data_IF_795292463182
#
_entry.id   IF_795292463182
#
_cell.length_a   1.000
_cell.length_b   1.000
_cell.length_c   1.000
_cell.angle_alpha   90.00
_cell.angle_beta   90.00
_cell.angle_gamma   90.00
#
_symmetry.space_group_name_H-M   'P 1'
#
loop_
_entity.id
_entity.type
_entity.pdbx_description
1 polymer ?
#
# COMPACT_ATOMS: atom_id res chain seq x y z
N UNK A 1 8.45 -26.30 15.77
CA UNK A 1 9.38 -25.43 14.78
C UNK A 1 8.08 -24.88 13.49
N UNK A 2 8.01 -23.76 13.69
CA UNK A 2 6.91 -22.73 13.01
C UNK A 2 7.03 -21.09 13.70
N UNK A 3 7.81 -20.40 13.12
CA UNK A 3 7.99 -19.16 13.17
C UNK A 3 9.07 -18.31 11.72
N UNK A 4 9.02 -19.23 10.66
CA UNK A 4 9.78 -18.50 9.31
C UNK A 4 8.86 -17.48 8.67
N UNK A 5 7.56 -17.77 8.26
CA UNK A 5 7.01 -16.88 7.32
C UNK A 5 6.54 -15.45 8.00
N UNK A 6 6.48 -15.69 9.41
CA UNK A 6 5.93 -14.29 9.85
C UNK A 6 7.28 -13.41 9.49
N UNK A 7 8.50 -13.66 10.20
CA UNK A 7 9.26 -12.50 10.35
C UNK A 7 9.76 -12.37 8.71
N UNK A 8 9.36 -13.06 7.44
CA UNK A 8 9.70 -12.46 6.23
C UNK A 8 8.81 -12.18 5.99
N UNK A 9 7.42 -11.79 5.82
CA UNK A 9 6.49 -11.09 5.93
C UNK A 9 6.51 -9.60 6.84
N UNK A 10 6.93 -9.59 8.06
CA UNK A 10 7.56 -8.47 8.60
C UNK A 10 8.49 -7.76 8.05
N UNK A 11 9.27 -8.52 7.51
CA UNK A 11 10.55 -7.86 6.58
C UNK A 11 10.35 -6.94 5.27
N UNK A 12 9.12 -7.66 4.71
CA UNK A 12 8.60 -7.39 3.68
C UNK A 12 7.59 -6.05 3.68
N UNK A 13 7.19 -5.94 4.86
CA UNK A 13 5.88 -5.23 5.53
C UNK A 13 6.93 -3.70 5.78
N UNK A 14 8.11 -3.87 6.63
CA UNK A 14 9.35 -2.97 6.39
C UNK A 14 9.92 -2.64 5.55
N UNK A 15 10.06 -2.98 4.49
CA UNK A 15 11.13 -3.04 3.57
C UNK A 15 9.78 -2.12 2.62
N UNK A 16 8.68 -2.46 2.66
CA UNK A 16 8.07 -1.11 2.00
C UNK A 16 7.85 0.05 2.21
N UNK A 17 8.17 0.65 0.87
CA UNK A 17 8.65 2.25 1.00
C UNK A 17 7.46 2.87 1.43
N UNK A 18 7.10 3.15 2.73
CA UNK A 18 6.05 3.65 3.34
C UNK A 18 5.66 5.48 3.01
N UNK A 19 7.48 5.86 2.86
CA UNK A 19 7.13 7.26 2.23
C UNK A 19 6.59 7.32 0.87
N UNK A 20 6.93 6.34 -0.23
CA UNK A 20 5.98 6.28 -1.43
C UNK A 20 4.78 6.63 -1.30
N UNK A 21 4.07 5.01 -0.28
CA UNK A 21 2.86 4.69 0.17
C UNK A 21 1.87 6.12 0.52
N UNK A 22 2.66 6.77 1.35
CA UNK A 22 2.01 7.88 2.26
C UNK A 22 2.10 9.22 1.04
N UNK A 23 3.07 9.50 0.32
CA UNK A 23 3.20 10.36 -1.11
C UNK A 23 2.02 9.38 -1.84
N UNK A 24 2.03 8.65 -2.37
CA UNK A 24 0.48 8.37 -3.21
C UNK A 24 -0.80 8.32 -2.22
N UNK A 25 -1.25 8.53 -1.31
CA UNK A 25 -2.47 8.75 -0.43
C UNK A 25 -2.42 9.75 -0.35
N UNK A 26 -1.06 10.80 -0.50
CA UNK A 26 -1.29 12.25 -0.50
C UNK A 26 -1.56 13.20 -2.01
N UNK A 27 -1.63 12.13 -2.95
CA UNK A 27 -1.88 12.52 -4.70
C UNK A 27 -0.34 13.03 -5.27
N UNK A 28 0.80 12.69 -4.34
CA UNK A 28 1.89 12.93 -4.98
C UNK A 28 2.59 11.76 -5.80
N UNK A 29 1.91 11.60 -6.83
CA UNK A 29 2.24 10.53 -8.16
C UNK A 29 3.61 10.29 -8.89
N UNK A 30 4.60 11.34 -8.71
CA UNK A 30 5.79 11.42 -9.31
C UNK A 30 6.81 10.72 -9.14
N UNK A 31 7.04 10.37 -7.84
CA UNK A 31 8.19 9.09 -7.79
C UNK A 31 7.76 7.70 -7.38
N UNK A 32 6.77 7.19 -7.68
CA UNK A 32 6.45 5.54 -7.45
C UNK A 32 6.77 4.84 -8.38
N UNK A 33 7.72 3.56 -7.55
CA UNK A 33 8.26 2.53 -8.64
C UNK A 33 6.56 1.65 -9.49
N UNK A 34 7.41 1.18 -10.12
CA UNK A 34 6.46 0.56 -11.47
C UNK A 34 6.45 -0.97 -10.22
N UNK A 35 6.89 -1.17 -9.57
CA UNK A 35 6.99 -2.51 -8.52
C UNK A 35 5.93 -2.06 -8.14
N UNK A 36 5.84 -0.95 -7.25
CA UNK A 36 5.04 -0.29 -6.13
C UNK A 36 3.97 -0.06 -6.75
N UNK A 37 3.46 -0.24 -7.93
CA UNK A 37 2.06 -0.14 -8.91
C UNK A 37 1.95 -1.68 -8.99
N UNK A 38 2.46 -2.45 -9.49
CA UNK A 38 2.31 -4.04 -9.42
C UNK A 38 1.75 -5.04 -8.32
N UNK A 39 2.82 -3.93 -7.17
CA UNK A 39 2.31 -4.79 -5.97
C UNK A 39 1.06 -4.49 -5.27
N UNK A 40 0.56 -2.85 -5.64
CA UNK A 40 -0.44 -2.73 -4.98
C UNK A 40 -1.87 -3.28 -5.90
N UNK A 41 -1.89 -3.16 -7.30
CA UNK A 41 -2.76 -3.64 -8.10
C UNK A 41 -3.30 -5.41 -7.85
N UNK A 42 -2.10 -6.03 -7.69
CA UNK A 42 -2.35 -7.76 -7.39
C UNK A 42 -3.30 -8.07 -6.65
N UNK A 43 -4.43 -8.77 -6.67
CA UNK A 43 -5.33 -9.21 -5.89
C UNK A 43 -4.67 -10.13 -4.75
N UNK A 44 -3.72 -11.09 -4.92
CA UNK A 44 -3.14 -11.46 -4.89
C UNK A 44 -2.36 -11.04 -3.11
N UNK A 45 -1.61 -9.77 -3.85
CA UNK A 45 -1.17 -9.01 -2.18
C UNK A 45 -2.36 -8.08 -1.51
N UNK A 46 -3.61 -8.28 -2.31
CA UNK A 46 -5.02 -6.96 -1.39
C UNK A 46 -4.19 -7.63 0.75
N UNK A 47 -4.78 -8.63 0.90
CA UNK A 47 -4.52 -8.84 2.64
C UNK A 47 -3.22 -8.18 3.22
N UNK A 48 -1.99 -8.07 2.10
CA UNK A 48 -0.87 -7.69 2.68
C UNK A 48 -0.88 -6.07 2.50
N UNK A 49 -2.03 -5.18 1.71
CA UNK A 49 -1.92 -4.07 1.24
C UNK A 49 -2.91 -3.92 2.22
N UNK A 50 -3.58 -4.29 3.10
CA UNK A 50 -5.06 -3.78 4.26
C UNK A 50 -3.68 -4.59 5.23
N UNK A 51 -3.05 -5.00 5.39
CA UNK A 51 -2.21 -5.23 6.92
C UNK A 51 -1.10 -4.04 6.92
N UNK A 52 -0.43 -3.75 5.93
CA UNK A 52 0.39 -2.11 5.46
C UNK A 52 -0.50 -1.29 6.13
N UNK A 53 -1.81 -1.00 5.23
CA UNK A 53 -2.60 0.40 5.57
C UNK A 53 -3.08 0.53 7.15
N UNK A 54 -3.39 -0.80 7.93
CA UNK A 54 -3.55 -1.07 9.40
C UNK A 54 -2.39 -0.47 9.69
N UNK A 55 -1.11 -0.68 9.60
CA UNK A 55 0.57 -0.72 10.37
C UNK A 55 0.65 0.75 10.21
N UNK A 56 0.26 1.54 8.83
CA UNK A 56 0.45 2.76 8.77
C UNK A 56 -0.62 3.77 9.90
N UNK A 57 -1.71 3.35 9.81
CA UNK A 57 -3.52 4.10 10.51
C UNK A 57 -2.79 4.12 12.11
N UNK A 58 -2.21 2.98 12.14
CA UNK A 58 -1.66 2.89 13.71
C UNK A 58 -0.84 3.50 14.00
N UNK A 59 0.30 3.95 12.96
CA UNK A 59 1.26 5.31 13.45
C UNK A 59 1.03 6.67 13.16
N UNK A 60 0.20 6.48 12.60
CA UNK A 60 -0.23 8.17 11.85
C UNK A 60 -1.74 8.60 12.68
N UNK A 61 -2.63 7.77 12.65
CA UNK A 61 -3.49 8.03 13.56
C UNK A 61 -4.39 6.87 14.33
N UNK A 62 -3.49 6.27 15.49
CA UNK A 62 -4.03 5.50 16.31
C UNK A 62 -5.60 5.29 17.02
N UNK A 63 -6.05 6.78 16.91
CA UNK A 63 -6.93 6.49 17.71
C UNK A 63 -8.34 5.99 16.88
N UNK A 64 -8.38 6.26 15.24
CA UNK A 64 -8.62 5.63 14.41
C UNK A 64 -8.59 4.67 13.32
N UNK A 65 -7.47 4.09 14.19
CA UNK A 65 -7.00 3.05 13.33
C UNK A 65 -8.12 1.83 13.47
N UNK A 66 -8.62 1.79 12.25
CA UNK A 66 -9.79 0.01 12.21
C UNK A 66 -9.08 -0.88 11.18
N UNK A 67 -9.54 -2.00 11.02
CA UNK A 67 -9.26 -2.91 9.99
C UNK A 67 -11.06 -2.04 9.11
N UNK A 68 -11.27 -1.56 9.00
CA UNK A 68 -12.45 -1.26 8.03
C UNK A 68 -11.68 0.28 7.19
N UNK A 69 -11.00 0.73 8.27
CA UNK A 69 -10.17 1.66 7.50
C UNK A 69 -8.78 1.47 6.98
N UNK A 70 -8.21 0.23 7.18
CA UNK A 70 -7.34 0.06 6.63
C UNK A 70 -7.55 -0.46 5.34
N UNK A 71 -8.67 -1.15 5.23
CA UNK A 71 -9.55 -1.81 3.63
C UNK A 71 -9.54 -0.24 2.89
N UNK A 72 -10.20 0.71 3.44
CA UNK A 72 -10.79 1.78 2.63
C UNK A 72 -9.65 2.30 2.07
N UNK A 73 -8.62 2.44 3.03
CA UNK A 73 -7.15 3.02 2.36
C UNK A 73 -6.41 2.01 1.74
N UNK A 74 -6.25 0.86 1.58
CA UNK A 74 -6.00 -0.16 0.43
C UNK A 74 -6.96 0.20 -0.28
N UNK A 75 -8.06 -0.18 -0.42
CA UNK A 75 -9.08 0.05 -1.76
C UNK A 75 -8.66 1.34 -2.20
N UNK A 76 -8.53 2.47 -1.35
CA UNK A 76 -8.22 3.58 -2.28
C UNK A 76 -7.00 3.65 -2.90
N UNK A 77 -5.90 3.01 -2.20
CA UNK A 77 -4.75 2.98 -3.03
C UNK A 77 -4.85 2.10 -4.79
N UNK A 78 -5.65 1.32 -4.40
CA UNK A 78 -5.87 0.28 -5.51
C UNK A 78 -6.23 1.24 -6.80
N UNK A 79 -7.31 2.14 -6.46
CA UNK A 79 -7.83 2.89 -7.23
C UNK A 79 -6.88 3.80 -7.90
N UNK A 80 -6.30 4.46 -7.05
CA UNK A 80 -5.00 5.76 -7.31
C UNK A 80 -4.01 5.07 -8.20
N UNK A 81 -3.91 3.76 -8.08
CA UNK A 81 -2.75 3.07 -9.22
C UNK A 81 -3.65 2.74 -10.20
N UNK A 82 -4.50 2.62 -9.99
CA UNK A 82 -5.08 2.42 -12.01
C UNK A 82 -5.17 3.54 -12.73
N UNK A 83 -5.67 4.84 -11.68
CA UNK A 83 -5.69 6.06 -12.46
C UNK A 83 -4.42 6.29 -12.41
N UNK A 84 -3.33 6.45 -11.97
CA UNK A 84 -2.17 6.85 -12.47
C UNK A 84 -1.64 6.01 -13.52
N UNK A 85 -1.47 4.96 -13.34
CA UNK A 85 -1.39 3.63 -14.94
C UNK A 85 -1.98 4.58 -16.07
N UNK A 86 -3.56 4.91 -15.90
CA UNK A 86 -3.97 5.04 -16.81
C UNK A 86 -3.43 7.06 -17.37
N UNK A 87 -3.51 7.57 -17.02
CA UNK A 87 -2.70 8.91 -16.71
C UNK A 87 -1.31 8.65 -17.48
N UNK A 88 -0.59 7.99 -17.35
CA UNK A 88 0.67 7.94 -17.35
C UNK A 88 0.52 7.24 -18.91
N UNK A 89 -0.57 6.06 -19.51
CA UNK A 89 -0.72 5.95 -20.81
C UNK A 89 -1.34 6.96 -21.47
N UNK A 90 -2.04 7.83 -21.22
CA UNK A 90 -2.50 8.46 -21.98
C UNK A 90 -1.68 9.92 -21.93
N UNK A 91 -0.62 9.75 -21.75
CA UNK A 91 -0.03 11.10 -22.11
C UNK A 91 1.57 10.66 -22.79
N UNK A 92 1.35 9.28 -23.06
CA UNK A 92 2.55 8.56 -24.07
C UNK A 92 2.23 8.45 -25.41
#
# INVERSE_FOLDING_TARGET
MQNGANDDLANVVDALPWDELDAFSKGKYENVSEETYKFVLDEANRDMLIKAAFKSLKKTEPENASQYRAEQLADMMIRFAKLALENQQATK
#
